data_IF_332967283278
#
_entry.id   IF_332967283278
#
_cell.length_a   1.000
_cell.length_b   1.000
_cell.length_c   1.000
_cell.angle_alpha   90.00
_cell.angle_beta   90.00
_cell.angle_gamma   90.00
#
_symmetry.space_group_name_H-M   'P 1'
#
loop_
_entity.id
_entity.type
_entity.pdbx_description
1 polymer ?
#
# COMPACT_ATOMS: atom_id res chain seq x y z
N UNK A 1 -17.76 18.48 3.33
CA UNK A 1 -18.62 17.21 3.67
C UNK A 1 -19.38 16.97 4.73
N UNK A 2 -20.74 16.60 4.91
CA UNK A 2 -20.89 16.46 6.11
C UNK A 2 -20.76 15.05 6.70
N UNK A 3 -21.05 14.44 7.52
CA UNK A 3 -20.34 13.30 8.56
C UNK A 3 -21.23 11.51 7.63
N UNK A 4 -22.47 12.47 7.20
CA UNK A 4 -23.49 11.39 6.12
C UNK A 4 -22.70 10.95 4.82
N UNK A 5 -22.18 11.80 4.09
CA UNK A 5 -21.48 11.44 3.11
C UNK A 5 -20.04 10.28 3.47
N UNK A 6 -19.21 10.48 4.63
CA UNK A 6 -18.34 9.43 4.73
C UNK A 6 -19.00 7.91 5.63
N UNK A 7 -20.23 7.86 5.60
CA UNK A 7 -20.61 6.74 6.37
C UNK A 7 -20.56 5.37 5.39
N UNK A 8 -21.01 5.55 4.30
CA UNK A 8 -20.76 4.68 3.16
C UNK A 8 -18.94 3.66 2.59
N UNK A 9 -18.52 4.71 2.81
CA UNK A 9 -17.09 4.09 2.40
C UNK A 9 -16.79 3.44 4.19
N UNK A 10 -17.04 3.69 5.19
CA UNK A 10 -16.39 3.49 6.63
C UNK A 10 -17.17 2.09 6.44
N UNK A 11 -18.12 1.35 6.11
CA UNK A 11 -19.32 1.07 6.37
C UNK A 11 -18.84 -0.24 5.22
N UNK A 12 -18.26 -0.33 4.13
CA UNK A 12 -18.16 -0.67 3.11
C UNK A 12 -16.49 -1.10 3.52
N UNK A 13 -15.59 -0.60 3.68
CA UNK A 13 -14.31 -0.94 4.32
C UNK A 13 -14.42 -1.56 5.95
N UNK A 14 -15.30 -1.19 6.55
CA UNK A 14 -15.56 -1.85 7.89
C UNK A 14 -15.95 -3.54 7.11
N UNK A 15 -16.88 -3.84 6.34
CA UNK A 15 -17.46 -4.83 5.90
C UNK A 15 -16.20 -5.98 6.24
N UNK A 16 -15.55 -5.36 4.86
CA UNK A 16 -14.02 -5.85 4.29
C UNK A 16 -13.21 -6.72 4.89
N UNK A 17 -12.92 -5.69 6.43
CA UNK A 17 -12.02 -5.91 7.56
C UNK A 17 -12.49 -6.75 7.83
N UNK A 18 -13.92 -6.58 8.35
CA UNK A 18 -14.32 -8.12 8.95
C UNK A 18 -14.27 -9.18 7.97
N UNK A 19 -14.49 -9.46 7.02
CA UNK A 19 -14.86 -10.42 6.34
C UNK A 19 -13.26 -11.19 5.84
N UNK A 20 -12.23 -10.03 5.90
CA UNK A 20 -10.50 -10.62 5.81
C UNK A 20 -10.70 -11.14 7.14
N UNK A 21 -10.65 -10.41 8.30
CA UNK A 21 -10.56 -11.44 9.90
C UNK A 21 -11.41 -12.66 9.40
N UNK A 22 -12.68 -12.61 9.07
CA UNK A 22 -13.22 -13.92 9.48
C UNK A 22 -12.41 -15.41 8.35
N UNK A 23 -11.99 -14.71 7.47
CA UNK A 23 -11.40 -15.67 6.36
C UNK A 23 -10.06 -15.54 7.14
N UNK A 24 -9.04 -15.09 7.38
CA UNK A 24 -7.82 -15.29 8.65
C UNK A 24 -7.88 -16.38 9.98
N UNK A 25 -9.88 -17.01 10.10
CA UNK A 25 -9.67 -17.70 10.74
C UNK A 25 -9.57 -19.10 10.43
N UNK A 26 -10.06 -19.56 9.40
CA UNK A 26 -10.27 -20.13 7.99
C UNK A 26 -8.90 -21.00 7.50
N UNK A 27 -7.71 -19.93 6.94
CA UNK A 27 -6.98 -19.95 6.48
C UNK A 27 -5.53 -19.24 6.98
N UNK A 28 -4.65 -20.08 7.16
CA UNK A 28 -3.54 -20.24 7.80
C UNK A 28 -2.49 -19.37 7.01
N UNK A 29 -2.14 -18.68 6.46
CA UNK A 29 -0.99 -18.06 5.25
C UNK A 29 -0.25 -16.43 6.21
N UNK A 30 1.01 -16.46 6.04
CA UNK A 30 1.69 -15.03 6.52
C UNK A 30 0.88 -14.12 5.35
N UNK A 31 0.78 -14.03 4.10
CA UNK A 31 0.39 -13.16 3.11
C UNK A 31 -1.20 -13.23 3.52
N UNK A 32 -2.29 -14.09 3.84
CA UNK A 32 -3.47 -13.80 4.28
C UNK A 32 -3.60 -12.95 5.61
N UNK A 33 -2.33 -13.14 6.79
CA UNK A 33 -2.23 -12.13 7.98
C UNK A 33 -1.80 -10.82 7.60
N UNK A 34 -0.72 -10.55 6.75
CA UNK A 34 -0.25 -9.32 6.19
C UNK A 34 -1.53 -8.34 5.32
N UNK A 35 -2.56 -9.45 4.88
CA UNK A 35 -3.58 -8.89 3.87
C UNK A 35 -4.75 -8.23 5.42
N UNK A 36 -5.09 -9.27 5.72
CA UNK A 36 -6.14 -8.76 7.20
C UNK A 36 -5.14 -7.51 8.04
N UNK A 37 -3.79 -7.05 8.10
CA UNK A 37 -3.20 -6.18 9.10
C UNK A 37 -3.29 -5.01 8.23
N UNK A 38 -3.06 -4.94 7.15
CA UNK A 38 -2.97 -3.87 5.92
C UNK A 38 -4.64 -3.72 5.29
N UNK A 39 -5.46 -3.96 5.91
CA UNK A 39 -7.24 -3.93 5.31
C UNK A 39 -7.31 -3.01 7.07
N UNK A 40 -7.03 -3.98 8.33
CA UNK A 40 -7.10 -3.08 9.44
C UNK A 40 -6.70 -1.64 9.46
N UNK A 41 -5.43 -1.26 8.88
CA UNK A 41 -4.72 -0.23 9.01
C UNK A 41 -5.15 0.97 8.03
N UNK A 42 -6.20 0.27 7.11
CA UNK A 42 -6.56 1.18 6.01
C UNK A 42 -8.18 1.38 6.63
N UNK A 43 -8.71 0.75 7.60
CA UNK A 43 -9.77 1.04 8.66
C UNK A 43 -9.49 1.67 9.70
N UNK A 44 -8.31 1.84 10.03
CA UNK A 44 -8.19 2.68 10.94
C UNK A 44 -8.02 4.27 10.54
N UNK A 45 -7.01 4.05 9.22
CA UNK A 45 -7.40 5.00 9.00
C UNK A 45 -8.13 6.07 8.23
N UNK A 46 -9.32 5.41 7.84
CA UNK A 46 -11.37 5.56 7.58
C UNK A 46 -11.45 6.15 8.89
N UNK A 47 -11.23 5.76 10.10
CA UNK A 47 -11.81 5.84 11.22
C UNK A 47 -11.23 7.15 12.01
N UNK A 48 -10.04 7.29 11.41
CA UNK A 48 -9.05 8.76 11.85
C UNK A 48 -9.49 9.71 11.03
N UNK A 49 -10.16 9.62 9.98
CA UNK A 49 -10.82 10.59 9.08
C UNK A 49 -12.10 11.03 9.35
N UNK A 50 -12.71 9.84 10.20
CA UNK A 50 -14.28 9.83 10.48
C UNK A 50 -14.24 10.77 11.90
N UNK A 51 -13.34 10.86 12.55
CA UNK A 51 -13.49 11.43 13.90
C UNK A 51 -12.56 12.91 13.76
N UNK A 52 -12.18 13.11 12.42
CA UNK A 52 -11.62 14.50 11.96
C UNK A 52 -12.37 15.23 12.27
N UNK A 53 -12.63 16.57 13.02
CA UNK A 53 -13.93 17.76 13.14
C UNK A 53 -14.00 18.05 11.68
N UNK A 54 -15.09 18.18 11.56
CA UNK A 54 -15.20 19.35 10.34
C UNK A 54 -15.08 21.08 10.51
N UNK A 55 -15.26 21.08 12.08
CA UNK A 55 -15.13 22.57 12.39
C UNK A 55 -13.46 22.52 13.73
N UNK A 56 -12.55 22.56 13.28
CA UNK A 56 -11.42 22.89 14.12
C UNK A 56 -10.19 22.55 13.51
N UNK A 57 -8.90 22.22 14.56
CA UNK A 57 -7.57 22.13 13.82
C UNK A 57 -7.62 20.78 14.12
N UNK A 58 -7.54 19.58 13.68
CA UNK A 58 -7.43 18.55 13.89
C UNK A 58 -6.30 18.06 14.36
N UNK A 59 -6.27 17.31 15.76
CA UNK A 59 -5.03 17.22 16.31
C UNK A 59 -3.93 16.16 15.66
N UNK A 60 -2.53 17.27 15.98
CA UNK A 60 -1.51 16.66 15.13
C UNK A 60 -1.31 14.76 15.23
N UNK A 61 -1.71 14.24 16.61
CA UNK A 61 -2.04 12.65 16.57
C UNK A 61 -2.82 12.29 15.51
N UNK A 62 -4.08 12.43 15.71
CA UNK A 62 -5.19 12.07 14.26
C UNK A 62 -4.32 12.02 13.05
N UNK A 63 -3.69 13.09 12.80
CA UNK A 63 -3.15 13.08 11.12
C UNK A 63 -2.21 12.45 11.41
N UNK A 64 -1.25 12.26 12.50
CA UNK A 64 0.01 11.32 12.56
C UNK A 64 -0.76 9.51 12.57
N UNK A 65 -1.77 9.24 12.63
CA UNK A 65 -2.56 7.86 12.74
C UNK A 65 -3.25 8.02 11.60
N UNK A 66 -3.89 8.94 10.95
CA UNK A 66 -4.74 8.55 9.66
C UNK A 66 -3.12 8.34 8.39
N UNK A 67 -2.21 9.40 8.21
CA UNK A 67 -0.75 9.27 7.51
C UNK A 67 -0.45 7.82 7.89
N UNK A 68 0.16 7.56 9.34
CA UNK A 68 0.86 6.32 9.19
C UNK A 68 0.27 4.75 8.99
N UNK A 69 -1.08 4.89 9.60
CA UNK A 69 -1.70 3.62 9.04
C UNK A 69 -1.47 3.45 7.28
N UNK A 70 -1.94 4.46 6.54
CA UNK A 70 -1.83 4.47 5.20
C UNK A 70 -0.43 4.25 4.46
N UNK A 71 0.54 4.70 5.05
CA UNK A 71 1.94 4.48 5.10
C UNK A 71 2.04 2.97 5.52
N UNK A 72 2.00 2.43 6.18
CA UNK A 72 2.32 0.94 6.84
C UNK A 72 1.46 -0.01 6.54
N UNK A 73 -0.17 0.37 5.58
CA UNK A 73 -0.80 -0.59 5.48
C UNK A 73 -0.51 -0.50 3.56
N UNK A 74 0.26 0.07 2.87
CA UNK A 74 1.02 -0.12 1.76
C UNK A 74 2.40 -0.68 2.13
N UNK A 75 2.75 -0.76 2.99
CA UNK A 75 4.17 -1.38 3.42
C UNK A 75 3.82 -3.15 3.68
N UNK A 76 2.50 -3.28 4.16
CA UNK A 76 2.16 -4.49 4.74
C UNK A 76 1.78 -5.29 3.28
N UNK A 77 0.79 -4.53 2.54
CA UNK A 77 0.22 -4.91 0.91
C UNK A 77 2.02 -5.12 0.40
N UNK A 78 2.89 -4.25 0.32
CA UNK A 78 3.70 -4.74 -0.49
C UNK A 78 4.29 -5.88 -0.14
N UNK A 79 4.67 -5.96 1.28
CA UNK A 79 5.60 -6.92 1.85
C UNK A 79 5.05 -8.36 1.65
N UNK A 80 3.42 -8.50 2.10
CA UNK A 80 2.53 -9.39 1.05
C UNK A 80 3.04 -10.08 -0.30
N UNK A 81 3.30 -9.27 -0.87
CA UNK A 81 3.19 -9.66 -2.29
C UNK A 81 4.35 -10.00 -3.15
N UNK A 82 5.38 -9.61 -1.82
CA UNK A 82 6.98 -9.66 -1.96
C UNK A 82 7.18 -11.54 -2.16
N UNK A 83 8.42 -12.03 -2.54
CA UNK A 83 8.97 -13.29 -2.46
C UNK A 83 9.44 -13.29 -0.87
N UNK A 84 9.95 -12.52 0.04
CA UNK A 84 10.70 -12.75 1.26
C UNK A 84 9.14 -12.79 2.47
N UNK A 85 7.71 -12.86 1.84
CA UNK A 85 6.64 -13.24 2.38
C UNK A 85 6.61 -14.29 3.68
N UNK A 86 7.64 -15.54 2.63
CA UNK A 86 7.70 -16.81 3.23
C UNK A 86 8.68 -16.80 4.68
N UNK A 87 9.64 -16.09 4.55
CA UNK A 87 10.72 -16.18 5.55
C UNK A 87 10.49 -15.32 6.44
N UNK A 88 10.00 -15.60 7.39
CA UNK A 88 9.84 -14.78 8.83
C UNK A 88 10.47 -14.16 9.29
N UNK A 89 12.02 -14.22 9.67
CA UNK A 89 12.68 -13.38 9.81
C UNK A 89 12.71 -11.96 8.85
N UNK A 90 12.79 -12.58 7.42
CA UNK A 90 13.44 -11.50 6.49
C UNK A 90 11.69 -10.41 6.13
N UNK A 91 10.90 -11.24 6.42
CA UNK A 91 9.82 -10.30 6.57
C UNK A 91 9.70 -9.50 7.72
N UNK A 92 9.64 -9.48 8.81
CA UNK A 92 9.97 -9.02 9.44
C UNK A 92 10.89 -7.60 9.30
N UNK A 93 12.05 -8.13 9.30
CA UNK A 93 13.30 -7.37 8.89
C UNK A 93 12.86 -6.61 8.24
N UNK A 94 12.43 -6.51 7.17
CA UNK A 94 11.36 -5.94 5.83
C UNK A 94 10.76 -4.67 6.08
N UNK A 95 9.77 -5.43 6.88
CA UNK A 95 8.69 -4.39 7.05
C UNK A 95 9.47 -3.76 8.48
N UNK A 96 10.11 -3.77 9.41
CA UNK A 96 10.75 -2.96 9.85
C UNK A 96 11.27 -2.13 9.15
N UNK A 97 12.35 -2.37 8.12
CA UNK A 97 13.61 -1.74 8.05
C UNK A 97 12.51 -0.60 6.97
N UNK A 98 10.98 -0.54 6.21
CA UNK A 98 10.16 0.31 5.84
C UNK A 98 9.40 0.85 6.52
N UNK A 99 8.34 0.23 7.60
CA UNK A 99 7.47 0.59 8.19
C UNK A 99 7.89 1.67 9.30
N UNK A 100 8.95 1.27 10.01
CA UNK A 100 9.51 2.16 10.95
C UNK A 100 9.40 3.50 10.22
N UNK A 101 10.79 3.42 9.09
CA UNK A 101 11.35 4.79 8.90
C UNK A 101 10.02 5.57 8.58
N UNK A 102 8.68 5.17 7.53
CA UNK A 102 7.57 5.52 6.83
C UNK A 102 6.52 6.42 7.98
N UNK A 103 6.07 5.72 9.13
CA UNK A 103 5.13 5.69 10.33
C UNK A 103 6.48 7.07 10.96
N UNK A 104 7.26 7.06 11.26
CA UNK A 104 8.11 7.99 11.75
C UNK A 104 8.22 9.41 11.10
N UNK A 105 8.51 9.17 9.44
CA UNK A 105 8.28 10.39 8.96
C UNK A 105 7.24 10.94 9.00
N UNK A 106 5.75 10.18 8.91
CA UNK A 106 4.80 11.12 8.81
C UNK A 106 4.65 11.55 10.31
N UNK A 107 4.75 10.45 11.63
CA UNK A 107 4.97 11.47 12.83
C UNK A 107 5.26 12.67 13.15
N UNK A 108 6.67 12.88 12.50
CA UNK A 108 7.73 13.66 12.80
C UNK A 108 7.18 14.80 11.91
N UNK A 109 6.41 14.13 10.71
CA UNK A 109 5.92 16.08 9.80
C UNK A 109 4.99 16.33 10.61
N UNK A 110 4.09 15.87 11.31
CA UNK A 110 3.30 16.41 12.30
C UNK A 110 3.77 17.25 13.60
N UNK A 111 4.75 16.33 14.03
CA UNK A 111 5.58 17.30 15.57
C UNK A 111 5.96 18.58 15.34
N UNK A 112 5.99 18.93 13.99
CA UNK A 112 6.64 20.52 13.84
C UNK A 112 7.80 20.64 13.95
N UNK A 113 8.73 19.21 13.90
CA UNK A 113 10.42 19.43 13.99
C UNK A 113 10.77 20.11 12.59
N UNK A 114 11.42 21.31 12.72
CA UNK A 114 11.96 21.87 11.63
C UNK A 114 13.18 21.76 11.12
N UNK A 115 13.61 20.92 11.76
CA UNK A 115 14.70 19.87 11.39
C UNK A 115 14.54 19.23 10.23
N UNK A 116 15.60 19.24 9.00
CA UNK A 116 14.99 18.63 7.45
C UNK A 116 16.07 17.30 7.61
N UNK A 117 17.11 17.37 8.59
CA UNK A 117 17.90 15.90 8.58
C UNK A 117 16.98 14.77 9.12
N UNK A 118 15.93 14.85 10.00
CA UNK A 118 15.62 13.45 10.43
C UNK A 118 14.29 13.01 9.01
N UNK A 119 14.05 13.84 8.31
CA UNK A 119 13.27 13.62 7.04
C UNK A 119 13.91 12.97 6.13
N UNK A 120 15.37 13.48 5.72
CA UNK A 120 15.89 12.73 4.96
C UNK A 120 16.59 11.37 5.39
N UNK A 121 17.03 11.09 6.71
CA UNK A 121 17.39 10.11 7.39
C UNK A 121 16.02 8.66 6.59
N UNK A 122 15.04 9.16 7.29
CA UNK A 122 13.81 8.41 7.12
C UNK A 122 13.82 8.11 5.50
N UNK A 123 13.91 8.88 4.41
CA UNK A 123 13.66 8.36 3.20
C UNK A 123 14.75 7.51 2.29
N UNK A 124 15.73 8.19 2.94
CA UNK A 124 17.40 7.42 2.58
C UNK A 124 16.92 5.91 3.56
N UNK A 125 16.74 5.71 4.49
CA UNK A 125 16.54 4.08 5.68
C UNK A 125 15.44 3.90 4.78
N UNK A 126 14.35 4.07 4.30
CA UNK A 126 12.88 4.05 3.67
C UNK A 126 13.49 3.43 2.07
N UNK A 127 13.65 4.14 1.33
CA UNK A 127 14.09 3.77 -0.44
C UNK A 127 16.12 2.93 -0.40
N UNK A 128 16.77 3.67 0.40
CA UNK A 128 17.93 2.89 0.37
C UNK A 128 17.98 1.64 1.13
N UNK A 129 17.34 1.35 2.25
CA UNK A 129 17.38 0.46 3.02
C UNK A 129 16.69 -0.93 2.68
N UNK A 130 15.60 -0.66 1.77
CA UNK A 130 14.40 -1.38 0.81
C UNK A 130 15.30 -1.93 -0.42
N UNK A 131 16.16 -0.89 -1.08
CA UNK A 131 17.21 -1.42 -2.36
C UNK A 131 17.98 -2.08 -1.82
N UNK A 132 18.70 -2.22 -0.64
CA UNK A 132 19.96 -2.73 0.08
C UNK A 132 19.46 -3.89 -0.08
N UNK A 133 18.65 -4.54 1.21
CA UNK A 133 17.23 -5.49 1.34
C UNK A 133 17.15 -6.16 0.27
N UNK A 134 16.29 -5.62 -0.79
CA UNK A 134 16.34 -6.31 -2.14
C UNK A 134 17.41 -7.12 -2.65
N UNK A 135 18.52 -6.29 -2.90
CA UNK A 135 19.82 -7.33 -3.74
C UNK A 135 20.21 -7.71 -2.34
N UNK A 136 20.38 -7.95 -1.32
CA UNK A 136 20.88 -8.41 -0.32
C UNK A 136 20.21 -9.84 -0.25
N UNK A 137 18.26 -10.27 -0.66
CA UNK A 137 18.06 -10.90 -0.42
C UNK A 137 18.11 -11.94 -1.80
N UNK A 138 18.45 -11.15 -2.82
CA UNK A 138 18.51 -11.97 -3.97
C UNK A 138 20.09 -11.70 -4.64
N UNK A 139 20.34 -12.97 -4.39
CA UNK A 139 22.36 -13.28 -4.85
C UNK A 139 22.38 -13.20 -6.18
N UNK A 140 21.81 -13.04 -6.86
CA UNK A 140 21.75 -13.10 -8.61
C UNK A 140 20.58 -11.92 -8.93
N UNK A 141 20.70 -10.92 -8.88
CA UNK A 141 19.67 -9.94 -9.22
C UNK A 141 18.97 -9.79 -10.43
N UNK A 142 17.92 -10.07 -11.39
CA UNK A 142 17.87 -10.11 -12.53
C UNK A 142 17.09 -8.87 -12.65
N UNK A 143 16.88 -8.38 -14.44
CA UNK A 143 16.97 -7.06 -14.94
C UNK A 143 15.61 -5.96 -14.96
N UNK A 144 14.57 -6.91 -13.96
CA UNK A 144 13.98 -6.81 -13.65
C UNK A 144 13.90 -5.90 -11.81
N UNK A 145 14.57 -6.31 -11.34
CA UNK A 145 14.93 -6.28 -10.11
C UNK A 145 15.49 -5.00 -10.21
N UNK A 146 16.63 -4.99 -10.51
CA UNK A 146 17.43 -3.31 -11.22
C UNK A 146 16.71 -2.51 -11.83
N UNK A 147 15.90 -2.72 -12.50
CA UNK A 147 14.73 -1.37 -12.98
C UNK A 147 13.80 -1.06 -11.62
N UNK A 148 13.37 -2.10 -10.79
CA UNK A 148 12.79 -1.92 -9.86
C UNK A 148 13.54 -1.28 -8.74
N UNK A 149 14.68 -1.47 -8.51
CA UNK A 149 15.95 -0.60 -8.00
C UNK A 149 16.06 0.72 -8.35
N UNK A 150 15.86 1.07 -9.61
CA UNK A 150 16.46 2.48 -9.83
C UNK A 150 15.10 3.22 -10.38
N UNK A 151 14.02 2.42 -10.18
CA UNK A 151 13.16 3.49 -10.31
C UNK A 151 12.77 3.62 -8.14
N UNK A 152 12.80 2.85 -7.27
CA UNK A 152 12.63 3.04 -6.04
C UNK A 152 14.00 4.17 -5.89
N UNK A 153 15.27 3.95 -6.54
CA UNK A 153 16.37 5.36 -6.17
C UNK A 153 15.69 6.49 -7.04
N UNK A 154 15.02 6.31 -7.96
CA UNK A 154 14.86 8.17 -8.79
C UNK A 154 13.52 8.12 -7.73
N UNK A 155 12.46 7.57 -7.25
CA UNK A 155 11.59 8.04 -6.37
C UNK A 155 12.38 8.53 -5.05
N UNK A 156 12.70 8.00 -4.61
CA UNK A 156 13.83 8.48 -3.17
C UNK A 156 14.36 9.98 -3.53
N UNK A 157 15.05 9.87 -5.07
CA UNK A 157 16.00 11.38 -4.81
C UNK A 157 15.20 12.04 -5.49
N UNK A 158 13.71 12.17 -5.80
CA UNK A 158 12.61 13.07 -6.16
C UNK A 158 12.36 13.34 -4.74
N UNK A 159 11.77 12.11 -4.08
CA UNK A 159 11.37 12.85 -2.51
C UNK A 159 12.10 13.80 -1.95
N UNK A 160 13.84 13.34 -1.97
CA UNK A 160 14.69 13.85 -1.53
C UNK A 160 15.20 15.41 -1.73
N UNK A 161 15.10 15.66 -2.99
CA UNK A 161 14.92 16.91 -3.94
C UNK A 161 13.99 17.71 -3.11
N UNK A 162 12.41 17.24 -2.76
CA UNK A 162 11.36 17.56 -2.62
C UNK A 162 11.26 18.53 -1.08
N UNK A 163 12.45 17.63 -0.10
CA UNK A 163 12.44 17.84 0.95
C UNK A 163 13.54 19.27 1.02
N UNK A 164 14.33 19.14 0.33
CA UNK A 164 15.43 20.24 0.09
C UNK A 164 14.78 21.77 -0.40
N UNK A 165 13.86 21.61 -1.23
CA UNK A 165 13.32 22.59 -1.91
C UNK A 165 11.76 23.33 -0.98
N UNK A 166 11.60 22.42 0.35
CA UNK A 166 10.44 22.50 1.47
C UNK A 166 9.10 22.24 1.33
N UNK A 167 8.74 21.09 -0.80
CA UNK A 167 7.67 20.75 -0.57
C UNK A 167 7.03 19.95 0.18
N UNK A 168 6.69 20.32 0.94
CA UNK A 168 6.02 18.92 2.25
C UNK A 168 5.05 17.80 1.72
N UNK A 169 4.09 18.14 0.76
CA UNK A 169 3.04 17.12 0.40
C UNK A 169 3.79 16.21 -0.46
N UNK A 170 4.56 16.50 -1.54
CA UNK A 170 4.81 15.73 -2.10
C UNK A 170 5.62 14.52 -2.48
N UNK A 171 6.35 14.55 -0.71
CA UNK A 171 6.83 13.19 -0.31
C UNK A 171 6.16 12.37 0.22
N UNK A 172 5.03 12.80 0.73
CA UNK A 172 3.98 11.01 1.12
C UNK A 172 3.45 10.60 -0.13
N UNK A 173 3.04 11.29 -0.82
CA UNK A 173 2.20 11.35 -2.22
C UNK A 173 3.62 10.72 -2.64
N UNK A 174 4.77 10.63 -2.97
CA UNK A 174 5.88 9.48 -3.39
C UNK A 174 5.51 8.09 -3.13
N UNK A 175 6.08 8.46 -1.32
CA UNK A 175 6.25 6.59 -0.93
C UNK A 175 4.77 6.13 -0.69
N UNK A 176 3.63 6.95 -0.80
CA UNK A 176 2.11 5.92 -0.74
C UNK A 176 1.93 5.34 -2.38
N UNK A 177 2.00 6.34 -3.39
CA UNK A 177 2.38 6.38 -5.08
C UNK A 177 3.38 4.93 -4.86
N UNK A 178 4.58 5.07 -4.53
CA UNK A 178 5.17 3.87 -5.03
C UNK A 178 4.81 2.90 -4.56
N UNK A 179 4.68 2.53 -3.23
CA UNK A 179 4.35 1.50 -2.10
C UNK A 179 3.50 0.60 -2.57
N UNK A 180 2.23 1.43 -3.23
CA UNK A 180 0.99 0.66 -3.55
C UNK A 180 1.53 0.19 -5.28
N UNK A 181 2.01 1.09 -6.30
CA UNK A 181 2.72 0.14 -7.39
C UNK A 181 3.34 -0.71 -7.87
N UNK A 182 4.44 -0.61 -6.57
CA UNK A 182 4.99 -2.04 -6.28
C UNK A 182 4.45 -2.80 -5.57
N UNK A 183 2.90 -2.96 -5.32
CA UNK A 183 2.52 -3.90 -4.60
C UNK A 183 1.86 -4.55 -5.83
N UNK A 184 1.08 -3.71 -6.79
CA UNK A 184 0.72 -4.68 -8.18
C UNK A 184 1.66 -4.95 -8.64
N UNK A 185 2.80 -4.17 -9.40
CA UNK A 185 3.73 -4.89 -10.38
C UNK A 185 4.24 -6.55 -9.24
N UNK A 186 4.41 -6.23 -7.84
CA UNK A 186 4.96 -7.62 -7.70
C UNK A 186 3.87 -8.68 -7.13
N UNK A 187 2.47 -8.11 -6.99
CA UNK A 187 1.31 -9.30 -7.70
C UNK A 187 1.40 -9.45 -8.87
N UNK A 188 1.34 -9.45 -10.03
CA UNK A 188 1.66 -9.24 -11.26
C UNK A 188 2.94 -10.51 -11.30
N UNK A 189 3.91 -10.15 -10.60
CA UNK A 189 4.86 -10.82 -11.36
C UNK A 189 5.15 -12.02 -10.91
N UNK A 190 4.43 -12.22 -9.32
CA UNK A 190 4.87 -13.39 -8.57
C UNK A 190 4.19 -14.67 -9.20
N UNK A 191 3.01 -14.53 -9.96
CA UNK A 191 1.69 -15.20 -10.70
C UNK A 191 2.94 -15.60 -12.11
N UNK A 192 3.27 -16.86 -12.47
CA UNK A 192 3.52 -17.11 -14.07
C UNK A 192 2.23 -17.29 -14.87
N UNK A 193 0.98 -17.11 -14.24
CA UNK A 193 0.26 -17.21 -14.72
C UNK A 193 -0.96 -16.16 -14.58
N UNK A 194 -1.59 -14.89 -15.18
CA UNK A 194 -2.47 -13.66 -14.94
C UNK A 194 -3.48 -14.70 -15.09
N UNK A 195 -4.13 -14.89 -13.33
CA UNK A 195 -5.78 -14.89 -12.99
C UNK A 195 -6.40 -13.74 -13.18
N UNK A 196 -7.73 -14.14 -12.84
CA UNK A 196 -8.71 -12.68 -12.73
C UNK A 196 -8.47 -12.04 -11.44
N UNK A 197 -7.99 -13.19 -10.46
CA UNK A 197 -7.51 -12.56 -9.12
C UNK A 197 -6.59 -11.53 -9.25
N UNK A 198 -5.56 -11.83 -9.83
CA UNK A 198 -4.16 -11.45 -9.88
C UNK A 198 -4.37 -10.41 -10.36
N UNK A 199 -5.27 -10.02 -11.91
CA UNK A 199 -5.00 -9.02 -12.86
C UNK A 199 -6.03 -7.94 -12.04
N UNK A 200 -7.20 -8.31 -11.15
CA UNK A 200 -8.01 -7.65 -10.42
C UNK A 200 -6.82 -6.63 -8.98
N UNK A 201 -6.17 -7.60 -8.73
CA UNK A 201 -5.23 -6.63 -7.64
C UNK A 201 -4.14 -5.86 -7.82
N UNK A 202 -4.19 -6.45 -9.24
CA UNK A 202 -2.42 -5.85 -9.44
C UNK A 202 -3.08 -4.48 -10.30
N UNK A 203 -4.39 -4.75 -11.17
CA UNK A 203 -5.19 -3.34 -11.70
C UNK A 203 -5.32 -2.59 -10.48
N UNK A 204 -5.86 -3.01 -9.13
CA UNK A 204 -6.29 -2.23 -7.91
C UNK A 204 -5.10 -1.51 -7.45
N UNK A 205 -4.04 -1.97 -7.29
CA UNK A 205 -3.10 -1.41 -6.35
C UNK A 205 -2.31 -0.31 -7.67
N UNK A 206 -2.55 -0.24 -8.56
CA UNK A 206 -1.87 0.11 -9.84
C UNK A 206 -2.79 1.92 -9.65
N UNK A 207 -3.96 1.37 -10.38
CA UNK A 207 -4.91 2.62 -9.58
C UNK A 207 -4.60 3.33 -8.21
N UNK A 208 -4.29 2.40 -7.21
CA UNK A 208 -4.71 3.52 -6.25
C UNK A 208 -3.24 4.28 -5.68
N UNK A 209 -1.78 3.36 -5.93
CA UNK A 209 -0.85 3.97 -6.23
C UNK A 209 -0.51 5.66 -7.41
N UNK A 210 -1.52 5.12 -8.76
CA UNK A 210 -2.06 6.33 -8.98
C UNK A 210 -3.19 7.96 -8.52
N UNK A 211 -3.89 7.36 -7.63
CA UNK A 211 -4.55 8.07 -7.14
C UNK A 211 -3.65 9.36 -6.42
N UNK A 212 -2.62 9.17 -5.70
CA UNK A 212 -1.99 10.50 -4.96
C UNK A 212 -1.33 11.35 -6.07
N UNK A 213 -0.52 10.99 -6.87
CA UNK A 213 -0.13 12.01 -7.94
C UNK A 213 -1.53 12.44 -9.26
N UNK A 214 -2.26 11.90 -9.26
CA UNK A 214 -3.86 12.52 -9.74
C UNK A 214 -4.22 13.06 -9.68
N UNK A 215 -4.49 13.12 -7.86
CA UNK A 215 -4.86 13.99 -6.87
C UNK A 215 -4.20 15.36 -7.34
N UNK A 216 -2.78 15.22 -6.98
CA UNK A 216 -1.63 16.82 -7.20
C UNK A 216 -1.94 17.11 -8.65
N UNK A 217 -1.70 16.27 -9.49
CA UNK A 217 -2.01 17.12 -10.94
C UNK A 217 -3.16 18.22 -11.14
N UNK A 218 -4.63 17.38 -9.86
CA UNK A 218 -5.68 17.69 -10.77
C UNK A 218 -5.70 19.32 -9.27
N UNK A 219 -5.14 19.08 -8.58
CA UNK A 219 -5.10 19.77 -7.17
C UNK A 219 -3.77 21.93 -8.36
N UNK A 220 -3.17 21.23 -8.81
CA UNK A 220 -2.42 22.10 -9.92
C UNK A 220 -3.20 22.51 -10.87
N UNK A 221 -3.33 21.36 -11.92
CA UNK A 221 -4.36 21.91 -13.36
C UNK A 221 -5.72 22.18 -13.14
N UNK A 222 -6.35 21.90 -12.54
CA UNK A 222 -7.61 21.83 -12.59
C UNK A 222 -8.39 22.14 -10.79
N UNK A 223 -8.20 22.88 -10.38
CA UNK A 223 -8.30 23.16 -8.89
C UNK A 223 -10.09 23.15 -8.53
N UNK A 224 -11.16 23.05 -9.68
CA UNK A 224 -12.40 23.59 -9.69
C UNK A 224 -13.00 22.56 -9.78
N UNK A 225 -12.40 20.95 -10.32
CA UNK A 225 -12.92 19.93 -10.13
C UNK A 225 -12.83 19.26 -8.71
N UNK A 226 -14.21 19.33 -8.04
CA UNK A 226 -14.08 18.33 -7.35
C UNK A 226 -14.75 17.21 -7.82
N UNK A 227 -13.83 16.38 -7.28
CA UNK A 227 -14.27 15.07 -7.61
C UNK A 227 -15.05 14.24 -6.29
N UNK A 228 -15.96 13.64 -6.40
CA UNK A 228 -16.73 12.48 -5.34
C UNK A 228 -15.44 11.59 -4.73
N UNK A 229 -15.17 11.82 -3.35
CA UNK A 229 -14.68 11.31 -2.57
C UNK A 229 -14.18 9.46 -3.21
N UNK A 230 -15.87 8.56 -3.48
CA UNK A 230 -16.01 7.44 -3.96
C UNK A 230 -15.59 7.24 -4.78
N UNK A 231 -15.40 8.03 -5.70
CA UNK A 231 -14.41 7.45 -7.20
C UNK A 231 -12.32 7.65 -7.02
N UNK A 232 -12.60 7.85 -5.84
CA UNK A 232 -10.97 7.66 -5.06
C UNK A 232 -10.66 6.69 -4.21
N UNK A 233 -11.48 5.94 -3.90
CA UNK A 233 -11.93 4.87 -2.98
C UNK A 233 -12.50 3.35 -4.15
N UNK A 234 -12.76 3.74 -5.21
CA UNK A 234 -12.78 2.73 -6.21
C UNK A 234 -11.69 1.43 -6.79
N UNK A 235 -10.13 2.05 -6.63
CA UNK A 235 -9.18 1.27 -6.31
C UNK A 235 -9.55 0.15 -5.27
N UNK A 236 -9.52 0.65 -4.12
CA UNK A 236 -9.33 -0.20 -2.99
C UNK A 236 -10.33 -1.24 -3.11
N UNK A 237 -11.62 -0.92 -3.38
CA UNK A 237 -12.60 -2.13 -4.22
C UNK A 237 -11.86 -3.50 -4.78
N UNK A 238 -11.25 -2.76 -5.63
CA UNK A 238 -10.62 -3.52 -6.95
C UNK A 238 -9.38 -4.34 -6.37
N UNK A 239 -8.86 -3.78 -5.08
CA UNK A 239 -7.67 -4.27 -4.35
C UNK A 239 -8.26 -5.77 -3.55
N UNK A 240 -9.36 -5.11 -3.14
CA UNK A 240 -10.19 -6.35 -2.21
C UNK A 240 -11.06 -7.09 -2.46
N UNK A 241 -11.29 -7.27 -3.87
CA UNK A 241 -12.16 -8.31 -4.58
C UNK A 241 -11.31 -9.14 -5.15
N UNK A 242 -10.13 -8.91 -5.39
CA UNK A 242 -9.04 -9.40 -6.16
C UNK A 242 -8.46 -10.24 -5.04
N UNK A 243 -7.92 -9.94 -4.24
CA UNK A 243 -7.74 -10.50 -2.89
C UNK A 243 -8.59 -11.77 -2.45
N UNK A 244 -10.04 -11.54 -2.39
CA UNK A 244 -11.14 -12.17 -1.84
C UNK A 244 -10.93 -13.41 -2.97
N UNK A 245 -10.84 -13.18 -4.50
CA UNK A 245 -11.00 -13.99 -5.46
C UNK A 245 -9.76 -14.71 -5.58
N UNK A 246 -9.18 -14.50 -5.21
CA UNK A 246 -7.55 -15.22 -4.87
C UNK A 246 -7.87 -16.58 -4.08
N UNK A 247 -8.55 -16.02 -2.88
CA UNK A 247 -9.09 -17.22 -1.77
C UNK A 247 -9.89 -18.15 -2.48
N UNK A 248 -10.83 -17.58 -3.56
CA UNK A 248 -11.99 -18.50 -3.96
C UNK A 248 -11.53 -19.17 -5.01
N UNK A 249 -10.52 -18.92 -5.72
CA UNK A 249 -9.70 -19.43 -6.88
C UNK A 249 -9.00 -20.80 -6.72
N UNK A 250 -8.27 -20.27 -5.33
CA UNK A 250 -7.64 -21.26 -5.12
C UNK A 250 -7.68 -22.72 -4.49
N UNK A 251 -8.89 -23.45 -4.08
CA UNK A 251 -9.72 -24.41 -3.72
C UNK A 251 -10.34 -24.68 -5.49
N UNK A 252 -10.57 -23.84 -6.09
CA UNK A 252 -11.27 -24.37 -7.54
C UNK A 252 -10.03 -25.16 -8.35
N UNK A 253 -8.99 -24.53 -8.46
CA UNK A 253 -7.43 -25.17 -8.81
C UNK A 253 -7.40 -26.18 -8.58
N UNK A 254 -7.57 -26.49 -7.39
CA UNK A 254 -7.27 -27.76 -6.57
C UNK A 254 -7.83 -28.93 -6.63
N UNK A 255 -9.43 -28.88 -6.73
CA UNK A 255 -10.06 -29.46 -7.40
C UNK A 255 -9.99 -29.66 -8.70
N UNK A 256 -9.96 -29.27 -9.71
CA UNK A 256 -9.83 -29.20 -11.38
C UNK A 256 -8.74 -29.94 -11.58
N UNK A 257 -7.61 -29.71 -10.56
CA UNK A 257 -6.23 -31.03 -10.69
C UNK A 257 -7.05 -32.03 -10.47
N UNK A 258 -7.12 -32.51 -8.87
CA UNK A 258 -7.94 -33.60 -8.53
C UNK A 258 -8.60 -34.39 -9.54
N UNK A 259 -10.09 -33.12 -10.36
CA UNK A 259 -10.30 -34.53 -11.26
C UNK A 259 -9.76 -34.87 -12.79
N UNK A 260 -8.96 -34.61 -12.95
CA UNK A 260 -7.43 -34.65 -13.95
C UNK A 260 -8.02 -34.18 -15.42
N UNK A 261 -8.89 -32.71 -15.15
CA UNK A 261 -8.91 -31.65 -15.90
C UNK A 261 -7.25 -31.17 -15.84
N UNK A 262 -6.79 -31.50 -17.62
CA UNK A 262 -5.72 -30.77 -17.13
C UNK A 262 -6.40 -29.00 -17.65
N UNK A 263 -6.23 -28.29 -17.36
CA UNK A 263 -6.57 -26.86 -17.75
C UNK A 263 -5.66 -26.97 -19.04
N UNK A 264 -5.88 -26.94 -20.38
CA UNK A 264 -4.76 -27.13 -21.20
C UNK A 264 -4.05 -25.62 -21.37
N UNK A 265 -3.28 -25.49 -21.61
CA UNK A 265 -2.38 -24.24 -22.03
C UNK A 265 -2.73 -23.65 -23.05
N UNK A 266 -3.35 -22.30 -22.77
CA UNK A 266 -3.63 -21.34 -23.78
C UNK A 266 -1.98 -20.54 -24.51
#
# INVERSE_FOLDING_TARGET
MGIIERIPTFLTVGLLVAIFVYLKRHARGARLQLWAVGWTLVFTHFLAQLLEPSNGHPSALLLAINGGCLQASAIAFLVSVSPVVEERAKRILLMLALAVPSVLYVALDRGSAQAQWPYLACLVACFGGGVVFFFRANRRPSRYQVMVALLCLGAGTWAVQSVLRGSFNERTIVMLGIGFVLSGVFCYRSHQRPSPAVITISGGFLCWGAVFPMKMLLDHFAPRIILPVELWNIPEIFVALGMILTIVEEPAFELLQRCGVRVDDP
#
